data_IF_474732021323
#
_entry.id   IF_474732021323
#
_cell.length_a   1.000
_cell.length_b   1.000
_cell.length_c   1.000
_cell.angle_alpha   90.00
_cell.angle_beta   90.00
_cell.angle_gamma   90.00
#
_symmetry.space_group_name_H-M   'P 1'
#
loop_
_entity.id
_entity.type
_entity.pdbx_description
1 polymer ?
#
# COMPACT_ATOMS: atom_id res chain seq x y z
N UNK A 1 17.19 -6.81 -6.34
CA UNK A 1 16.30 -7.89 -6.46
C UNK A 1 15.02 -7.82 -5.93
N UNK A 2 14.87 -6.73 -4.96
CA UNK A 2 13.63 -6.48 -4.57
C UNK A 2 12.35 -6.43 -5.83
N UNK A 3 12.84 -5.44 -6.82
CA UNK A 3 11.30 -5.36 -7.35
C UNK A 3 11.08 -6.52 -8.25
N UNK A 4 11.71 -7.49 -8.77
CA UNK A 4 11.31 -8.73 -8.93
C UNK A 4 10.80 -9.69 -7.74
N UNK A 5 10.79 -9.93 -7.17
CA UNK A 5 10.02 -9.96 -6.01
C UNK A 5 8.44 -9.70 -5.68
N UNK A 6 8.33 -8.25 -5.69
CA UNK A 6 7.31 -7.34 -5.53
C UNK A 6 6.63 -7.71 -6.76
N UNK A 7 6.94 -7.68 -7.70
CA UNK A 7 6.20 -7.97 -9.34
C UNK A 7 5.81 -9.72 -8.93
N UNK A 8 7.10 -10.49 -8.46
CA UNK A 8 6.17 -11.63 -8.38
C UNK A 8 4.90 -12.05 -7.47
N UNK A 9 4.82 -11.30 -6.39
CA UNK A 9 3.67 -11.29 -4.96
C UNK A 9 2.85 -10.83 -5.89
N UNK A 10 3.15 -9.26 -6.56
CA UNK A 10 1.72 -8.80 -7.55
C UNK A 10 0.88 -9.97 -8.14
N UNK A 11 1.62 -10.85 -8.81
CA UNK A 11 0.92 -12.10 -9.96
C UNK A 11 0.20 -13.00 -9.10
N UNK A 12 0.73 -12.82 -8.07
CA UNK A 12 0.28 -14.05 -7.10
C UNK A 12 -1.12 -13.78 -6.32
N UNK A 13 -1.52 -12.81 -6.44
CA UNK A 13 -3.07 -11.70 -6.35
C UNK A 13 -3.54 -12.49 -6.54
N UNK A 14 -5.08 -12.70 -6.41
CA UNK A 14 -6.08 -12.96 -6.86
C UNK A 14 -6.68 -11.39 -8.30
N UNK A 15 -6.88 -12.03 -9.04
CA UNK A 15 -7.39 -11.25 -10.61
C UNK A 15 -8.08 -10.09 -9.49
N UNK A 16 -9.00 -10.09 -8.94
CA UNK A 16 -9.50 -8.99 -8.30
C UNK A 16 -8.61 -8.32 -7.98
N UNK A 17 -7.91 -8.60 -6.40
CA UNK A 17 -6.72 -8.06 -6.24
C UNK A 17 -5.97 -7.03 -6.66
N UNK A 18 -5.52 -7.75 -7.70
CA UNK A 18 -4.23 -7.38 -8.74
C UNK A 18 -5.35 -6.08 -9.45
N UNK A 19 -6.43 -5.89 -9.73
CA UNK A 19 -6.83 -4.88 -10.60
C UNK A 19 -7.43 -3.78 -9.53
N UNK A 20 -7.78 -4.10 -8.48
CA UNK A 20 -7.75 -3.20 -7.42
C UNK A 20 -6.85 -2.61 -6.95
N UNK A 21 -5.78 -2.97 -6.78
CA UNK A 21 -4.63 -2.79 -6.19
C UNK A 21 -3.65 -1.84 -7.77
N UNK A 22 -3.75 -2.18 -8.69
CA UNK A 22 -3.53 -1.04 -10.07
C UNK A 22 -4.42 0.12 -9.70
N UNK A 23 -5.79 0.43 -9.88
CA UNK A 23 -6.49 1.24 -9.72
C UNK A 23 -6.46 2.02 -8.35
N UNK A 24 -5.68 1.40 -7.32
CA UNK A 24 -4.97 2.48 -6.30
C UNK A 24 -4.16 2.53 -6.40
N UNK A 25 -3.33 2.03 -7.08
CA UNK A 25 -1.99 3.02 -6.92
C UNK A 25 -2.10 4.35 -8.35
N UNK A 26 -2.66 4.23 -9.28
CA UNK A 26 -2.88 5.24 -10.24
C UNK A 26 -3.53 6.25 -9.27
N UNK A 27 -4.66 6.03 -9.00
CA UNK A 27 -5.36 6.92 -7.85
C UNK A 27 -4.52 7.70 -7.39
N UNK A 28 -3.36 6.58 -6.29
CA UNK A 28 -2.04 7.81 -5.06
C UNK A 28 -1.51 8.14 -6.50
N UNK A 29 -1.19 7.84 -7.61
CA UNK A 29 -0.29 9.11 -8.41
C UNK A 29 -0.73 9.97 -8.82
N UNK A 30 -1.93 10.22 -8.82
CA UNK A 30 -2.55 11.35 -9.21
C UNK A 30 -2.62 12.16 -8.02
N UNK A 31 -2.89 11.46 -6.87
CA UNK A 31 -2.75 12.62 -5.48
C UNK A 31 -1.13 12.43 -5.07
N UNK A 32 -0.53 12.12 -5.54
CA UNK A 32 1.37 12.29 -5.21
C UNK A 32 1.45 13.82 -6.33
N UNK A 33 1.09 13.53 -8.04
CA UNK A 33 0.88 14.79 -8.84
C UNK A 33 0.61 15.73 -7.99
N UNK A 34 -0.27 16.27 -6.87
CA UNK A 34 -0.62 17.27 -6.73
C UNK A 34 0.09 18.16 -5.39
N UNK A 35 0.90 17.38 -4.85
CA UNK A 35 1.82 17.44 -3.76
C UNK A 35 2.13 18.87 -3.40
N UNK A 36 2.10 19.55 -4.34
CA UNK A 36 2.11 21.36 -3.94
C UNK A 36 1.18 22.11 -3.16
N UNK A 37 -0.23 21.40 -3.30
CA UNK A 37 -1.36 21.55 -2.77
C UNK A 37 -1.80 20.72 -1.43
N UNK A 38 -1.59 19.63 -1.68
CA UNK A 38 -1.95 18.53 -1.07
C UNK A 38 -0.67 18.36 0.40
N UNK A 39 0.85 18.52 -0.15
CA UNK A 39 1.70 18.15 0.53
C UNK A 39 1.85 16.66 1.11
N UNK A 40 1.13 15.22 0.47
CA UNK A 40 0.93 14.26 0.51
C UNK A 40 2.50 13.83 -0.44
N UNK A 41 3.57 13.68 0.01
CA UNK A 41 4.36 13.02 -0.58
C UNK A 41 4.17 11.23 -1.09
N UNK A 42 4.96 10.91 -1.82
CA UNK A 42 5.34 9.01 -1.72
C UNK A 42 5.21 8.30 -0.11
N UNK A 43 6.44 9.31 0.24
CA UNK A 43 6.13 8.43 1.54
C UNK A 43 5.48 8.89 1.96
N UNK A 44 4.74 10.06 2.49
CA UNK A 44 3.52 9.74 3.45
C UNK A 44 2.27 8.87 2.90
N UNK A 45 2.46 8.70 1.67
CA UNK A 45 1.27 7.81 1.27
C UNK A 45 1.58 6.13 1.67
N UNK A 46 2.85 5.95 1.76
CA UNK A 46 3.39 4.66 1.81
C UNK A 46 3.26 4.33 3.19
N UNK A 47 3.57 5.70 4.08
CA UNK A 47 3.65 5.28 5.49
C UNK A 47 1.90 5.03 5.92
N UNK A 48 1.01 6.08 5.57
CA UNK A 48 -0.27 5.80 5.92
C UNK A 48 -1.30 4.66 5.47
N UNK A 49 -0.74 4.63 4.35
CA UNK A 49 -1.65 3.28 3.80
C UNK A 49 -0.99 2.07 3.52
N UNK A 50 0.30 1.78 3.90
CA UNK A 50 0.77 -0.16 4.18
C UNK A 50 -0.13 -0.50 5.27
N UNK A 51 -0.21 0.33 6.42
CA UNK A 51 -1.03 -0.34 7.72
C UNK A 51 -2.12 -1.00 6.92
N UNK A 52 -3.03 -0.61 6.49
CA UNK A 52 -4.16 -0.57 5.62
C UNK A 52 -4.28 -1.84 4.95
N UNK A 53 -3.74 -1.57 4.15
CA UNK A 53 -3.16 -2.46 2.81
C UNK A 53 -2.67 -3.56 3.20
N UNK A 54 -1.75 -3.80 3.72
CA UNK A 54 -1.03 -5.34 4.13
C UNK A 54 -1.50 -5.55 5.54
N UNK A 55 -2.47 -5.06 6.25
CA UNK A 55 -3.08 -5.37 7.79
C UNK A 55 -1.97 -5.53 8.69
N UNK A 56 -1.01 -4.76 8.27
CA UNK A 56 0.67 -4.62 9.49
C UNK A 56 0.00 -4.46 11.03
N UNK A 57 -1.01 -3.80 11.35
CA UNK A 57 -1.69 -3.43 12.29
C UNK A 57 -2.29 -4.77 13.22
N UNK A 58 -2.62 -6.28 12.71
CA UNK A 58 -3.12 -7.33 13.06
C UNK A 58 -1.95 -8.05 14.19
N UNK A 59 -0.61 -7.73 13.36
CA UNK A 59 0.32 -7.94 15.15
C UNK A 59 0.99 -7.72 15.99
N UNK A 60 -0.05 -6.26 16.15
CA UNK A 60 0.23 -5.61 17.89
C UNK A 60 -1.07 -6.11 18.01
N UNK A 61 -1.97 -6.78 18.39
CA UNK A 61 -3.24 -7.12 18.67
C UNK A 61 -3.00 -8.41 20.11
N UNK A 62 -1.97 -9.22 19.41
CA UNK A 62 -1.40 -9.92 21.04
C UNK A 62 -1.15 -9.75 22.24
N UNK A 63 -0.68 -8.68 22.57
CA UNK A 63 0.38 -8.20 23.38
C UNK A 63 -0.38 -7.84 24.95
N UNK A 64 -1.82 -7.52 24.87
CA UNK A 64 -2.78 -7.57 26.00
C UNK A 64 -3.80 -7.77 26.37
N UNK A 65 -3.49 -9.60 26.34
CA UNK A 65 -4.49 -10.96 27.06
C UNK A 65 -3.56 -11.56 28.21
N UNK A 66 -2.89 -10.81 29.26
CA UNK A 66 -2.51 -11.31 30.37
C UNK A 66 -2.89 -10.28 31.28
#
# INVERSE_FOLDING_TARGET
QQFAGVQAAIYLLPDENREALQSLLLFLQEVVACVEENQMTPTNIAVCFAPSLFHLNSFKRDRTSI
#
